data_IF_413063958700
#
_entry.id   IF_413063958700
#
_cell.length_a   1.000
_cell.length_b   1.000
_cell.length_c   1.000
_cell.angle_alpha   90.00
_cell.angle_beta   90.00
_cell.angle_gamma   90.00
#
_symmetry.space_group_name_H-M   'P 1'
#
loop_
_entity.id
_entity.type
_entity.pdbx_description
1 polymer ?
#
# COMPACT_ATOMS: atom_id res chain seq x y z
N UNK A 1 36.02 12.93 8.92
CA UNK A 1 34.55 13.21 8.30
C UNK A 1 33.67 13.71 9.37
N UNK A 2 32.69 14.37 9.10
CA UNK A 2 32.60 15.72 10.31
C UNK A 2 31.32 15.21 11.05
N UNK A 3 30.93 15.15 12.37
CA UNK A 3 30.49 14.86 12.99
C UNK A 3 28.91 15.80 12.61
N UNK A 4 28.64 16.70 11.92
CA UNK A 4 27.38 17.02 11.33
C UNK A 4 26.87 16.63 9.76
N UNK A 5 27.87 15.65 9.19
CA UNK A 5 27.22 14.50 8.36
C UNK A 5 26.97 13.25 8.76
N UNK A 6 27.30 12.46 9.88
CA UNK A 6 26.44 11.68 10.82
C UNK A 6 25.20 12.13 11.53
N UNK A 7 25.12 13.17 12.25
CA UNK A 7 24.54 14.11 12.23
C UNK A 7 22.85 14.20 11.26
N UNK A 8 23.29 14.54 10.30
CA UNK A 8 22.65 14.72 8.99
C UNK A 8 22.34 13.42 8.19
N UNK A 9 23.04 12.49 8.59
CA UNK A 9 22.57 10.86 8.43
C UNK A 9 21.77 10.57 9.23
N UNK A 10 21.94 10.90 10.13
CA UNK A 10 21.46 10.06 11.94
C UNK A 10 19.66 11.28 11.59
N UNK A 11 19.61 12.32 11.20
CA UNK A 11 18.48 13.32 10.91
C UNK A 11 17.81 12.76 9.82
N UNK A 12 18.09 11.56 8.90
CA UNK A 12 17.69 11.00 7.78
C UNK A 12 16.41 10.54 8.02
N UNK A 13 15.90 10.00 9.13
CA UNK A 13 14.93 9.32 9.37
C UNK A 13 13.81 9.75 10.51
N UNK A 14 13.88 11.36 10.10
CA UNK A 14 12.61 12.14 10.55
C UNK A 14 11.63 11.13 11.07
N UNK A 15 10.62 10.60 12.33
CA UNK A 15 9.48 9.57 11.51
C UNK A 15 8.43 10.10 10.99
N UNK A 16 8.23 11.50 10.64
CA UNK A 16 7.33 12.03 10.12
C UNK A 16 7.24 11.97 8.28
N UNK A 17 8.85 12.55 8.03
CA UNK A 17 9.10 12.13 6.57
C UNK A 17 9.11 10.60 6.21
N UNK A 18 9.41 10.04 7.33
CA UNK A 18 9.87 8.71 7.09
C UNK A 18 7.78 8.04 6.16
N UNK A 19 7.55 8.33 7.70
CA UNK A 19 5.53 8.33 7.40
C UNK A 19 5.49 8.58 5.75
N UNK A 20 5.37 9.58 6.16
CA UNK A 20 4.84 10.81 4.50
C UNK A 20 5.36 9.96 3.24
N UNK A 21 6.86 9.39 3.41
CA UNK A 21 7.02 8.71 1.84
C UNK A 21 6.73 7.38 1.97
N UNK A 22 6.15 6.71 2.83
CA UNK A 22 5.75 5.30 2.75
C UNK A 22 4.53 5.60 2.38
N UNK A 23 3.75 6.24 2.77
CA UNK A 23 2.27 6.97 2.37
C UNK A 23 2.22 6.96 0.63
N UNK A 24 2.91 7.67 0.79
CA UNK A 24 3.54 7.67 -0.26
C UNK A 24 3.87 7.14 -1.90
N UNK A 25 4.60 6.04 -1.14
CA UNK A 25 5.00 5.05 -2.20
C UNK A 25 3.71 3.69 -1.95
N UNK A 26 3.04 3.52 -0.88
CA UNK A 26 2.08 2.91 -1.19
C UNK A 26 0.74 3.36 -2.50
N UNK A 27 0.58 4.76 -2.09
CA UNK A 27 -0.30 5.29 -2.88
C UNK A 27 0.25 4.87 -4.29
N UNK A 28 1.14 5.31 -4.76
CA UNK A 28 1.95 5.15 -5.98
C UNK A 28 1.94 4.23 -6.84
N UNK A 29 2.08 2.79 -5.82
CA UNK A 29 2.35 1.26 -6.40
C UNK A 29 0.82 1.03 -6.03
N UNK A 30 0.07 1.24 -5.42
CA UNK A 30 -1.57 0.71 -5.67
C UNK A 30 -2.24 1.45 -6.74
N UNK A 31 -1.89 2.71 -6.88
CA UNK A 31 -2.44 3.62 -7.98
C UNK A 31 -1.64 3.13 -9.46
N UNK A 32 -0.78 3.35 -9.18
CA UNK A 32 -0.01 2.60 -10.68
C UNK A 32 -0.85 0.90 -11.35
N UNK A 33 -1.24 0.01 -9.78
CA UNK A 33 -1.98 -1.01 -10.25
C UNK A 33 -3.42 -0.99 -10.37
N UNK A 34 -4.02 -0.06 -9.45
CA UNK A 34 -5.29 -0.18 -9.96
C UNK A 34 -5.44 0.88 -11.41
N UNK A 35 -4.81 1.47 -11.93
CA UNK A 35 -4.67 2.17 -13.45
C UNK A 35 -4.23 0.72 -14.11
N UNK A 36 -3.88 -0.17 -14.18
CA UNK A 36 -3.17 -1.10 -15.38
C UNK A 36 -4.56 -1.96 -15.30
N UNK A 37 -4.96 -2.22 -13.93
CA UNK A 37 -6.23 -3.21 -13.81
C UNK A 37 -7.57 -2.38 -14.89
N UNK A 38 -7.73 -0.93 -14.70
CA UNK A 38 -8.43 -0.13 -15.54
C UNK A 38 -8.11 -0.38 -16.68
N UNK A 39 -6.85 0.06 -17.27
CA UNK A 39 -6.58 0.57 -18.74
C UNK A 39 -6.48 -1.45 -19.01
N UNK A 40 -6.21 -1.96 -18.55
CA UNK A 40 -5.68 -3.58 -19.18
C UNK A 40 -6.59 -4.72 -18.84
N UNK A 41 -7.61 -4.51 -18.00
CA UNK A 41 -8.69 -5.69 -17.33
C UNK A 41 -8.79 -7.11 -18.47
N UNK A 42 -8.83 -6.94 -19.69
CA UNK A 42 -9.00 -7.69 -20.56
C UNK A 42 -7.79 -8.67 -20.70
N UNK A 43 -6.85 -8.05 -21.02
CA UNK A 43 -5.49 -9.57 -21.31
C UNK A 43 -4.89 -9.48 -20.07
N UNK A 44 -5.07 -8.38 -18.63
CA UNK A 44 -4.87 -9.01 -17.52
C UNK A 44 -5.69 -9.88 -16.83
N UNK A 45 -6.97 -10.29 -17.28
CA UNK A 45 -7.73 -10.89 -16.80
C UNK A 45 -7.25 -12.12 -17.35
N UNK A 46 -7.45 -12.56 -18.64
CA UNK A 46 -7.00 -13.89 -19.32
C UNK A 46 -5.16 -14.35 -18.09
N UNK A 47 -4.65 -13.51 -18.60
CA UNK A 47 -3.09 -13.67 -17.87
C UNK A 47 -3.53 -14.12 -16.24
N UNK A 48 -4.29 -13.60 -15.41
CA UNK A 48 -4.39 -14.00 -14.32
C UNK A 48 -5.44 -14.99 -13.79
N UNK A 49 -6.54 -15.56 -15.01
CA UNK A 49 -7.46 -16.10 -14.88
C UNK A 49 -8.41 -15.69 -13.80
N UNK A 50 -8.76 -14.16 -14.03
CA UNK A 50 -9.96 -13.15 -13.14
C UNK A 50 -10.69 -12.75 -14.43
N UNK A 51 -12.09 -13.40 -13.66
CA UNK A 51 -13.03 -11.85 -14.21
C UNK A 51 -12.40 -10.59 -14.51
N UNK A 52 -12.81 -10.28 -15.79
CA UNK A 52 -11.82 -8.69 -16.78
C UNK A 52 -12.85 -7.73 -15.52
N UNK A 53 -14.54 -7.96 -15.41
CA UNK A 53 -15.17 -7.08 -14.91
C UNK A 53 -14.92 -6.88 -13.32
N UNK A 54 -14.47 -7.81 -12.86
CA UNK A 54 -13.87 -8.29 -11.53
C UNK A 54 -12.23 -7.58 -11.43
N UNK A 55 -11.23 -7.59 -12.63
CA UNK A 55 -10.69 -6.58 -12.10
C UNK A 55 -11.13 -5.04 -12.72
N UNK A 56 -11.79 -4.46 -13.54
CA UNK A 56 -12.63 -3.16 -13.39
C UNK A 56 -12.79 -2.82 -12.25
N UNK A 57 -13.19 -3.63 -11.05
CA UNK A 57 -14.20 -3.04 -10.08
C UNK A 57 -13.05 -2.72 -9.34
N UNK A 58 -12.05 -3.89 -9.02
CA UNK A 58 -10.47 -3.95 -7.76
C UNK A 58 -10.13 -2.51 -8.48
N UNK A 59 -9.58 -2.30 -10.01
CA UNK A 59 -9.07 -1.11 -10.44
C UNK A 59 -9.54 0.27 -9.94
N UNK A 60 -10.75 -0.07 -9.90
CA UNK A 60 -11.57 1.33 -9.75
C UNK A 60 -11.35 2.05 -7.95
N UNK A 61 -11.77 0.78 -7.40
CA UNK A 61 -11.58 0.84 -5.86
C UNK A 61 -10.36 1.26 -5.59
N UNK A 62 -8.82 0.48 -6.23
CA UNK A 62 -7.66 0.52 -5.65
C UNK A 62 -7.21 1.91 -6.31
N UNK A 63 -7.97 2.71 -7.39
CA UNK A 63 -7.68 4.19 -8.04
C UNK A 63 -7.87 4.64 -6.51
N UNK A 64 -9.14 4.87 -5.90
CA UNK A 64 -9.91 5.68 -5.47
C UNK A 64 -8.90 5.45 -4.02
N UNK A 65 -8.51 4.46 -3.43
CA UNK A 65 -8.04 4.21 -2.18
C UNK A 65 -6.36 4.62 -2.17
N UNK A 66 -6.01 4.46 -3.21
CA UNK A 66 -4.67 5.36 -3.81
C UNK A 66 -5.16 6.88 -3.78
N UNK A 67 -5.31 7.24 -4.23
CA UNK A 67 -6.02 8.75 -4.16
C UNK A 67 -5.98 9.60 -2.91
N UNK A 68 -7.15 8.64 -1.88
CA UNK A 68 -7.25 9.44 -0.12
C UNK A 68 -5.76 8.82 0.12
N UNK A 69 -4.92 7.76 0.39
CA UNK A 69 -3.80 7.51 0.33
C UNK A 69 -2.97 9.03 0.30
N UNK A 70 -2.76 9.00 -1.02
CA UNK A 70 -1.57 9.96 -1.46
C UNK A 70 -2.21 11.71 -1.09
N UNK A 71 -3.67 12.01 -0.76
CA UNK A 71 -3.76 13.21 -0.47
C UNK A 71 -3.34 13.13 0.89
N UNK A 72 -3.88 11.69 1.58
CA UNK A 72 -2.69 11.98 3.27
C UNK A 72 -1.29 12.02 3.26
N UNK A 73 -0.85 11.86 2.42
CA UNK A 73 0.69 11.95 1.74
C UNK A 73 1.06 13.19 2.05
N UNK A 74 0.58 13.52 1.03
CA UNK A 74 0.59 15.48 0.52
C UNK A 74 0.81 16.09 1.68
N UNK A 75 -0.38 15.84 3.02
CA UNK A 75 -0.57 16.68 4.28
C UNK A 75 1.21 16.68 5.09
N UNK A 76 1.67 17.57 5.38
CA UNK A 76 2.68 17.92 6.12
C UNK A 76 2.83 17.62 6.98
N UNK A 77 1.98 16.79 8.11
CA UNK A 77 1.93 16.61 9.60
C UNK A 77 0.30 15.68 9.42
N UNK A 78 0.44 14.26 8.85
CA UNK A 78 -0.60 13.32 8.53
C UNK A 78 -1.81 12.70 9.76
N UNK A 79 -2.50 13.15 10.31
CA UNK A 79 -3.14 13.16 11.29
C UNK A 79 -3.19 11.10 11.70
N UNK A 80 -2.87 10.95 13.18
CA UNK A 80 -2.58 8.93 13.41
C UNK A 80 -3.87 8.44 12.93
N UNK A 81 -4.85 9.35 13.40
CA UNK A 81 -6.41 8.30 13.03
C UNK A 81 -6.40 7.90 11.63
N UNK A 82 -6.41 8.68 10.56
CA UNK A 82 -6.19 8.18 9.05
C UNK A 82 -5.23 7.38 9.03
N UNK A 83 -3.70 7.37 8.97
CA UNK A 83 -2.99 6.23 9.05
C UNK A 83 -3.30 5.19 9.26
N UNK A 84 -3.82 4.85 10.78
CA UNK A 84 -4.24 3.37 11.11
C UNK A 84 -5.12 3.03 10.65
N UNK A 85 -6.17 4.03 9.88
CA UNK A 85 -7.14 3.51 8.56
C UNK A 85 -5.89 2.82 7.49
N UNK A 86 -5.23 3.30 6.88
CA UNK A 86 -4.47 3.12 5.81
C UNK A 86 -4.02 1.84 6.43
N UNK A 87 -3.41 1.47 7.60
CA UNK A 87 -2.94 0.38 7.63
C UNK A 87 -3.83 -0.88 7.72
N UNK A 88 -4.71 -0.65 8.88
CA UNK A 88 -5.68 -1.67 8.66
C UNK A 88 -6.59 -2.01 7.41
N UNK A 89 -6.75 -1.22 6.65
CA UNK A 89 -7.40 -1.54 5.27
C UNK A 89 -6.35 -2.33 4.23
N UNK A 90 -5.15 -1.90 4.51
CA UNK A 90 -3.74 -2.93 3.81
C UNK A 90 -3.64 -4.36 4.42
N UNK A 91 -3.99 -4.29 5.86
CA UNK A 91 -3.74 -5.78 6.33
C UNK A 91 -5.25 -6.42 5.88
N UNK A 92 -6.32 -6.15 6.51
CA UNK A 92 -7.52 -6.33 5.67
C UNK A 92 -7.55 -7.06 4.06
N UNK A 93 -6.90 -6.42 3.25
CA UNK A 93 -6.52 -6.45 1.77
C UNK A 93 -5.76 -7.88 1.74
N UNK A 94 -4.80 -7.48 2.33
CA UNK A 94 -3.48 -9.07 2.40
C UNK A 94 -4.35 -10.15 3.05
N UNK A 95 -5.53 -10.17 3.91
CA UNK A 95 -5.98 -11.30 4.83
C UNK A 95 -7.24 -11.52 3.58
N UNK A 96 -8.39 -10.46 2.78
CA UNK A 96 -8.89 -10.60 1.97
C UNK A 96 -8.41 -11.46 0.53
N UNK A 97 -7.46 -10.80 0.26
CA UNK A 97 -6.85 -11.16 -0.78
C UNK A 97 -5.86 -12.94 -0.63
N UNK A 98 -5.72 -13.40 0.43
CA UNK A 98 -5.20 -14.85 0.89
C UNK A 98 -6.75 -16.13 1.12
N UNK A 99 -7.76 -15.08 1.67
CA UNK A 99 -9.15 -15.78 2.13
C UNK A 99 -10.21 -16.01 0.44
N UNK A 100 -9.28 -15.17 -0.52
CA UNK A 100 -9.92 -14.88 -1.91
C UNK A 100 -9.36 -16.30 -2.69
N UNK A 101 -7.91 -16.44 -2.63
CA UNK A 101 -7.45 -17.74 -3.24
C UNK A 101 -7.97 -18.86 -2.42
N UNK A 102 -8.22 -19.27 -0.80
CA UNK A 102 -8.32 -20.06 -0.24
C UNK A 102 -10.08 -20.62 -0.51
N UNK A 103 -10.68 -19.51 -0.70
CA UNK A 103 -12.52 -20.33 -0.55
C UNK A 103 -12.72 -20.06 -1.99
N UNK A 104 -12.28 -18.83 -2.71
CA UNK A 104 -13.76 -18.56 -3.32
C UNK A 104 -12.67 -18.11 -5.15
N UNK A 105 -11.66 -18.25 -4.98
CA UNK A 105 -10.93 -17.79 -6.13
C UNK A 105 -9.83 -18.64 -6.70
N UNK A 106 -10.15 -19.28 -7.88
CA UNK A 106 -9.24 -20.27 -8.70
C UNK A 106 -8.49 -19.16 -10.02
N UNK A 107 -7.51 -18.47 -9.51
CA UNK A 107 -7.17 -18.11 -10.99
C UNK A 107 -5.97 -19.10 -11.10
N UNK A 108 -5.59 -18.42 -12.44
CA UNK A 108 -3.93 -18.90 -13.33
C UNK A 108 -2.71 -19.12 -12.13
N UNK A 109 -2.02 -19.83 -12.32
CA UNK A 109 -0.61 -19.98 -11.36
C UNK A 109 -0.40 -18.25 -11.38
N UNK A 110 -0.02 -17.60 -12.52
CA UNK A 110 0.23 -16.29 -12.26
C UNK A 110 -0.84 -15.74 -11.88
N UNK A 111 -1.79 -15.58 -11.49
CA UNK A 111 -2.63 -14.79 -11.10
C UNK A 111 -2.53 -15.44 -9.40
N UNK A 112 -1.95 -16.05 -8.61
CA UNK A 112 -1.83 -16.76 -7.66
C UNK A 112 -0.54 -16.25 -6.98
N UNK A 113 0.18 -16.62 -7.78
CA UNK A 113 1.73 -15.81 -7.62
C UNK A 113 1.10 -14.18 -7.08
N UNK A 114 0.70 -13.86 -8.36
CA UNK A 114 0.24 -12.40 -8.57
C UNK A 114 -0.61 -12.05 -6.89
N UNK A 115 -0.96 -12.26 -6.85
CA UNK A 115 -2.04 -12.44 -5.62
C UNK A 115 -1.36 -12.24 -4.23
N UNK A 116 -0.39 -13.25 -4.25
CA UNK A 116 0.42 -13.21 -3.07
C UNK A 116 1.44 -12.01 -3.05
N UNK A 117 1.83 -11.99 -4.03
CA UNK A 117 2.83 -10.99 -4.21
C UNK A 117 2.30 -9.79 -3.69
N UNK A 118 0.97 -9.22 -4.04
CA UNK A 118 0.51 -8.05 -3.85
C UNK A 118 0.07 -7.79 -2.33
N UNK A 119 -0.36 -8.76 -1.65
CA UNK A 119 -0.58 -9.10 -0.46
C UNK A 119 0.20 -8.77 0.29
N UNK A 120 1.43 -9.51 0.32
CA UNK A 120 2.51 -9.64 0.74
C UNK A 120 2.92 -7.95 0.51
N UNK A 121 3.16 -7.52 -0.55
CA UNK A 121 3.52 -5.79 -0.68
C UNK A 121 2.62 -4.76 -0.12
N UNK A 122 1.51 -4.88 0.22
CA UNK A 122 0.46 -3.89 1.37
C UNK A 122 0.58 -4.00 2.47
N UNK A 123 1.01 -5.66 2.64
CA UNK A 123 1.10 -5.99 4.44
C UNK A 123 2.71 -5.22 4.60
N UNK A 124 3.58 -5.19 4.05
CA UNK A 124 4.90 -4.32 4.15
C UNK A 124 4.60 -2.95 3.96
N UNK A 125 3.74 -2.54 3.44
CA UNK A 125 3.27 -1.14 3.37
C UNK A 125 2.91 -0.37 4.93
N UNK A 126 1.90 -1.90 5.30
CA UNK A 126 1.17 -1.38 6.45
C UNK A 126 1.73 -1.66 7.94
N UNK A 127 3.12 -2.61 7.65
CA UNK A 127 4.38 -2.36 8.75
C UNK A 127 5.02 -1.63 8.81
N UNK A 128 5.17 -0.96 7.82
CA UNK A 128 6.18 0.38 7.91
C UNK A 128 5.64 1.47 8.15
N UNK A 129 4.44 1.24 7.70
CA UNK A 129 3.47 2.73 8.14
C UNK A 129 3.40 2.74 9.63
N UNK A 130 3.05 1.56 10.11
CA UNK A 130 2.34 1.12 11.69
C UNK A 130 3.88 1.41 12.59
N UNK A 131 5.31 1.10 12.19
CA UNK A 131 6.25 1.36 12.98
C UNK A 131 6.52 3.02 12.75
N UNK A 132 6.57 3.66 12.18
CA UNK A 132 6.84 5.09 11.59
C UNK A 132 5.87 5.71 12.63
N UNK A 133 4.65 5.28 12.47
CA UNK A 133 3.44 6.05 13.15
C UNK A 133 3.81 5.28 14.83
N UNK A 134 4.33 4.28 15.17
CA UNK A 134 4.26 4.65 16.53
C UNK A 134 5.43 5.12 17.02
N UNK A 135 6.45 5.01 16.69
CA UNK A 135 7.92 5.85 16.52
C UNK A 135 7.76 7.56 16.58
N UNK A 136 6.63 8.14 15.70
CA UNK A 136 6.57 9.25 15.76
C UNK A 136 5.78 9.58 16.97
N UNK A 137 4.60 8.69 17.43
CA UNK A 137 3.97 9.32 18.81
C UNK A 137 5.11 9.26 19.98
N UNK A 138 5.65 8.38 20.01
CA UNK A 138 6.57 8.16 21.01
C UNK A 138 7.69 9.13 21.38
N UNK A 139 7.77 9.94 20.06
CA UNK A 139 8.73 11.22 20.21
C UNK A 139 7.78 12.77 20.82
N UNK A 140 6.46 12.17 20.81
CA UNK A 140 5.44 13.54 20.84
C UNK A 140 4.67 13.12 22.37
N UNK A 141 5.35 13.90 23.55
CA UNK A 141 5.00 13.69 25.00
C UNK A 141 3.71 14.36 25.47
#
# INVERSE_FOLDING_TARGET
>A
MSAAQLSALARTTDPQTALRRFLALDAVVTGVNGLAYLAASGPLGRLLGVGSALLLELGAFLVVYAAGVGWLAARPRPAALPVRAVVEANLAWAVLSCAALALWLSPSTAGALWTVLQALTVAGFAALQHITLKARQDMSP
#
